data_IF_208632366133
#
_entry.id   IF_208632366133
#
_cell.length_a   1.000
_cell.length_b   1.000
_cell.length_c   1.000
_cell.angle_alpha   90.00
_cell.angle_beta   90.00
_cell.angle_gamma   90.00
#
_symmetry.space_group_name_H-M   'P 1'
#
loop_
_entity.id
_entity.type
_entity.pdbx_description
1 polymer ?
#
# COMPACT_ATOMS: atom_id res chain seq x y z
N UNK A 1 9.13 -16.99 17.91
CA UNK A 1 7.84 -17.56 18.36
C UNK A 1 6.37 -15.64 18.54
N UNK A 2 6.37 -15.17 19.74
CA UNK A 2 6.09 -13.88 19.40
C UNK A 2 5.57 -13.09 18.09
N UNK A 3 6.43 -12.67 17.13
CA UNK A 3 5.61 -12.56 15.99
C UNK A 3 4.94 -13.33 15.11
N UNK A 4 5.29 -14.80 15.25
CA UNK A 4 4.03 -15.73 14.94
C UNK A 4 2.85 -15.68 15.32
N UNK A 5 2.44 -15.41 16.58
CA UNK A 5 1.42 -15.60 17.95
C UNK A 5 0.81 -14.13 17.34
N UNK A 6 1.47 -13.11 17.07
CA UNK A 6 0.99 -12.01 16.78
C UNK A 6 0.08 -11.86 15.42
N UNK A 7 0.82 -11.97 14.23
CA UNK A 7 0.56 -12.48 13.23
C UNK A 7 -0.64 -13.69 12.88
N UNK A 8 -0.81 -14.06 13.63
CA UNK A 8 -2.11 -15.60 13.80
C UNK A 8 -1.48 -16.60 12.96
N UNK A 9 -0.03 -16.43 13.30
CA UNK A 9 0.77 -17.75 12.33
C UNK A 9 1.31 -19.19 12.86
N UNK A 10 1.28 -20.29 12.19
CA UNK A 10 1.62 -21.94 12.87
C UNK A 10 2.86 -21.22 13.22
N UNK A 11 2.75 -21.65 14.87
CA UNK A 11 4.45 -21.55 15.43
C UNK A 11 4.66 -22.89 15.44
N UNK A 12 4.15 -24.38 15.20
CA UNK A 12 4.77 -25.50 14.69
C UNK A 12 5.13 -25.60 13.45
N UNK A 13 4.68 -24.77 12.49
CA UNK A 13 5.15 -24.93 11.16
C UNK A 13 6.85 -23.74 11.14
N UNK A 14 7.28 -24.41 10.02
CA UNK A 14 8.53 -23.89 10.98
C UNK A 14 9.31 -24.24 9.23
N UNK A 15 8.90 -25.01 8.63
CA UNK A 15 9.56 -25.39 7.01
C UNK A 15 9.21 -24.64 6.01
N UNK A 16 7.66 -24.13 5.59
CA UNK A 16 7.35 -23.72 5.07
C UNK A 16 7.44 -22.13 5.08
N UNK A 17 7.59 -20.90 4.26
CA UNK A 17 6.82 -19.52 4.25
C UNK A 17 5.18 -19.92 4.55
N UNK A 18 5.20 -17.99 5.65
CA UNK A 18 4.04 -17.89 6.29
C UNK A 18 4.18 -16.34 5.83
N UNK A 19 2.56 -15.69 5.51
CA UNK A 19 2.31 -14.72 5.66
C UNK A 19 1.28 -14.68 6.44
N UNK A 20 1.29 -13.16 7.13
CA UNK A 20 0.34 -13.16 8.05
C UNK A 20 0.39 -11.02 8.38
N UNK A 21 -1.00 -10.59 8.99
CA UNK A 21 -0.73 -9.34 9.52
C UNK A 21 -1.06 -9.00 10.49
N UNK A 22 -0.55 -8.11 11.82
CA UNK A 22 -1.28 -7.22 12.53
C UNK A 22 -1.18 -5.99 12.87
N UNK A 23 -2.36 -5.78 13.17
CA UNK A 23 -2.44 -4.37 13.58
C UNK A 23 -2.57 -4.38 14.94
N UNK A 24 -1.45 -3.15 15.00
CA UNK A 24 -0.96 -2.58 16.49
C UNK A 24 -1.00 -1.00 16.38
N UNK A 25 -0.83 -0.63 17.40
CA UNK A 25 -1.31 1.00 18.28
C UNK A 25 0.58 0.89 18.75
N UNK A 26 0.74 1.69 18.43
CA UNK A 26 1.99 2.14 18.81
C UNK A 26 2.79 3.49 19.12
N UNK A 27 2.88 4.17 20.19
CA UNK A 27 2.39 5.39 20.25
C UNK A 27 1.18 6.59 20.02
N UNK A 28 0.24 5.95 20.44
CA UNK A 28 -0.95 6.19 19.86
C UNK A 28 -1.40 6.36 18.08
N UNK A 29 -0.05 5.33 17.20
CA UNK A 29 -0.64 5.31 15.78
C UNK A 29 -1.14 3.70 15.74
N UNK A 30 -2.20 3.70 14.24
CA UNK A 30 -2.28 2.33 14.54
C UNK A 30 -1.42 2.24 13.00
N UNK A 31 -0.83 1.00 13.22
CA UNK A 31 0.06 0.53 12.21
C UNK A 31 -0.25 -1.10 11.62
N UNK A 32 -0.61 -1.06 10.47
CA UNK A 32 -0.45 -2.09 10.04
C UNK A 32 1.11 -3.00 9.38
N UNK A 33 1.11 -4.14 10.04
CA UNK A 33 2.11 -4.55 9.87
C UNK A 33 2.26 -6.05 9.12
N UNK A 34 2.51 -6.21 7.76
CA UNK A 34 2.72 -7.30 7.41
C UNK A 34 4.38 -8.16 7.72
N UNK A 35 3.89 -9.71 7.45
CA UNK A 35 4.36 -10.52 8.71
C UNK A 35 5.00 -11.53 7.61
N UNK A 36 6.01 -11.62 7.20
CA UNK A 36 6.75 -12.75 6.63
C UNK A 36 7.52 -14.20 6.84
N UNK A 37 7.34 -15.03 7.27
CA UNK A 37 8.36 -16.00 7.61
C UNK A 37 8.77 -16.98 6.74
N UNK A 38 10.19 -16.88 6.58
CA UNK A 38 10.90 -17.86 5.92
C UNK A 38 11.67 -18.60 6.48
N UNK A 39 11.99 -19.98 6.13
CA UNK A 39 12.61 -20.78 6.42
C UNK A 39 13.96 -20.66 5.86
N UNK A 40 15.06 -20.85 6.61
CA UNK A 40 16.69 -20.75 6.33
C UNK A 40 17.58 -21.57 7.48
N UNK A 41 18.45 -21.75 6.85
CA UNK A 41 19.80 -22.56 6.92
C UNK A 41 19.52 -22.22 8.49
N UNK A 42 19.75 -21.33 9.57
CA UNK A 42 20.06 -21.49 10.56
C UNK A 42 18.79 -20.57 11.44
N UNK A 43 17.44 -21.36 10.82
CA UNK A 43 16.19 -21.43 11.72
C UNK A 43 15.15 -20.47 10.56
N UNK A 44 14.27 -19.34 10.84
CA UNK A 44 13.64 -18.46 10.31
C UNK A 44 13.89 -17.46 10.17
N UNK A 45 13.86 -16.81 9.00
CA UNK A 45 13.99 -15.23 8.64
C UNK A 45 12.45 -14.34 8.74
N UNK A 46 12.46 -13.39 9.07
CA UNK A 46 11.20 -12.80 9.09
C UNK A 46 11.53 -11.27 8.24
N UNK A 47 10.48 -11.08 7.49
CA UNK A 47 10.26 -10.06 6.92
C UNK A 47 8.98 -9.43 7.27
N UNK A 48 9.08 -8.13 8.09
CA UNK A 48 8.06 -7.19 8.30
C UNK A 48 8.40 -5.83 7.40
N UNK A 49 6.71 -5.43 6.63
CA UNK A 49 6.50 -4.54 6.48
C UNK A 49 5.74 -3.40 6.95
N UNK A 50 5.95 -2.70 7.80
CA UNK A 50 5.19 -1.51 7.99
C UNK A 50 4.60 -0.72 7.20
N UNK A 51 2.87 -0.88 7.47
CA UNK A 51 1.94 -0.03 6.36
C UNK A 51 1.35 1.16 7.76
N UNK A 52 1.87 2.26 7.38
CA UNK A 52 1.13 3.50 8.20
C UNK A 52 -0.19 3.90 7.47
N UNK A 53 -1.34 3.69 8.09
CA UNK A 53 -2.72 4.08 7.83
C UNK A 53 -2.84 4.96 7.06
N UNK A 54 -2.36 6.29 8.12
CA UNK A 54 -1.82 7.45 7.93
C UNK A 54 -2.04 7.67 6.61
N UNK A 55 -1.79 7.15 5.10
CA UNK A 55 -1.40 7.14 3.84
C UNK A 55 -1.75 8.06 3.71
N UNK A 56 -1.76 9.61 4.04
CA UNK A 56 -1.86 10.75 3.70
C UNK A 56 -2.81 10.71 2.23
N UNK A 57 -3.90 11.02 2.20
CA UNK A 57 -4.85 11.28 0.66
C UNK A 57 -4.21 12.44 -0.22
N UNK A 58 -3.17 12.12 -0.87
CA UNK A 58 -2.60 13.20 -1.18
C UNK A 58 -3.76 13.88 -2.63
N UNK A 59 -3.64 15.48 -2.63
CA UNK A 59 -4.23 15.44 -3.68
C UNK A 59 -3.02 15.46 -4.98
N UNK A 60 -4.07 15.50 -6.11
CA UNK A 60 -2.77 15.09 -7.29
C UNK A 60 -1.72 16.52 -7.58
N UNK A 61 -2.13 17.90 -7.18
CA UNK A 61 -1.14 18.77 -7.03
C UNK A 61 0.08 18.55 -5.92
N UNK A 62 -0.10 17.68 -5.20
CA UNK A 62 0.80 17.79 -4.79
C UNK A 62 2.16 16.72 -4.92
N UNK A 63 1.78 15.52 -5.51
CA UNK A 63 2.38 14.56 -6.34
C UNK A 63 3.67 15.27 -7.06
N UNK A 64 3.66 16.30 -7.43
CA UNK A 64 5.13 17.10 -7.71
C UNK A 64 5.13 17.07 -9.29
N UNK A 65 4.07 16.93 -10.21
CA UNK A 65 4.09 16.81 -11.45
C UNK A 65 3.89 17.83 -11.77
N UNK A 66 4.70 18.18 -13.25
CA UNK A 66 4.51 19.52 -14.06
C UNK A 66 3.19 19.60 -14.41
N UNK A 67 2.91 20.87 -14.25
CA UNK A 67 1.38 21.28 -14.53
C UNK A 67 1.08 21.09 -16.18
N UNK A 68 1.82 20.96 -16.64
CA UNK A 68 0.88 20.41 -17.99
C UNK A 68 1.17 18.80 -18.50
N UNK A 69 1.57 18.12 -17.53
CA UNK A 69 1.50 16.50 -16.92
C UNK A 69 0.15 16.20 -16.12
N UNK A 70 0.36 16.82 -14.99
CA UNK A 70 -1.35 16.80 -14.68
C UNK A 70 -2.48 17.38 -15.49
N UNK A 71 -2.64 18.82 -15.95
CA UNK A 71 -3.98 18.67 -16.52
C UNK A 71 -4.45 17.71 -17.43
N UNK A 72 -2.64 16.70 -18.42
CA UNK A 72 -3.00 15.91 -19.43
C UNK A 72 -3.32 14.57 -18.49
N UNK A 73 -3.17 14.38 -17.23
CA UNK A 73 -3.47 13.07 -16.03
C UNK A 73 -5.25 13.48 -15.94
N UNK A 74 -5.42 14.69 -15.63
CA UNK A 74 -6.95 14.61 -15.09
C UNK A 74 -7.91 15.01 -16.20
N UNK A 75 -7.37 15.07 -17.39
CA UNK A 75 -8.63 15.16 -18.80
C UNK A 75 -8.71 13.90 -19.06
N UNK A 76 -7.12 12.68 -18.96
CA UNK A 76 -7.42 11.51 -19.47
C UNK A 76 -8.60 11.08 -18.57
N UNK A 77 -8.47 11.43 -17.15
CA UNK A 77 -9.34 10.67 -15.89
C UNK A 77 -10.67 11.30 -15.99
N UNK A 78 -11.13 12.33 -16.71
CA UNK A 78 -12.32 12.93 -16.76
C UNK A 78 -12.99 11.95 -18.00
N UNK A 79 -12.93 11.01 -18.72
CA UNK A 79 -12.92 10.88 -19.88
C UNK A 79 -14.29 9.41 -19.32
N UNK A 80 -15.35 9.54 -20.13
CA UNK A 80 -16.70 8.60 -19.85
C UNK A 80 -16.10 7.00 -20.00
N UNK A 81 -15.24 6.89 -20.46
CA UNK A 81 -14.46 5.36 -21.27
C UNK A 81 -12.92 5.66 -21.54
N UNK A 82 -12.60 4.81 -21.19
CA UNK A 82 -10.66 4.30 -21.28
C UNK A 82 -10.26 3.75 -20.51
N UNK A 83 -8.94 3.78 -20.42
CA UNK A 83 -8.03 2.84 -19.49
C UNK A 83 -7.14 4.19 -19.21
N UNK A 84 -6.32 4.48 -17.87
CA UNK A 84 -5.19 4.94 -17.87
C UNK A 84 -4.24 3.74 -17.19
N UNK A 85 -3.14 3.97 -17.56
CA UNK A 85 -1.95 3.08 -17.17
C UNK A 85 -0.90 3.59 -16.29
N UNK A 86 -0.55 3.51 -14.87
CA UNK A 86 0.29 3.80 -14.30
C UNK A 86 1.63 3.12 -14.20
N UNK A 87 2.68 3.05 -14.90
CA UNK A 87 3.71 2.10 -14.88
C UNK A 87 4.97 2.39 -13.83
N UNK A 88 5.99 1.43 -13.98
CA UNK A 88 7.27 1.67 -12.69
C UNK A 88 7.40 0.46 -11.78
N UNK A 89 8.43 0.78 -11.01
CA UNK A 89 9.00 -0.23 -10.38
C UNK A 89 8.31 0.35 -9.39
N UNK A 90 8.52 -1.05 -8.05
CA UNK A 90 7.83 -1.05 -6.52
C UNK A 90 8.22 -0.44 -6.13
N UNK A 91 7.80 0.45 -5.21
CA UNK A 91 8.17 2.13 -4.84
C UNK A 91 7.92 3.35 -5.35
N UNK A 92 7.81 3.42 -6.71
CA UNK A 92 8.04 4.55 -7.79
C UNK A 92 6.49 5.15 -7.42
N UNK A 93 5.66 5.51 -6.31
CA UNK A 93 4.51 5.49 -6.17
C UNK A 93 3.14 5.75 -6.77
N UNK A 94 2.88 4.48 -7.75
CA UNK A 94 2.04 4.10 -8.61
C UNK A 94 0.48 4.02 -7.66
N UNK A 95 0.82 3.16 -7.33
CA UNK A 95 -0.92 3.60 -5.67
C UNK A 95 -1.35 4.98 -5.66
N UNK A 96 -0.09 5.53 -4.79
CA UNK A 96 -0.20 7.03 -4.84
C UNK A 96 -1.08 7.74 -5.34
N UNK A 97 -0.37 7.73 -6.98
CA UNK A 97 -1.21 8.51 -8.09
C UNK A 97 -2.04 7.89 -8.12
N UNK A 98 -2.85 6.80 -8.35
CA UNK A 98 -3.50 6.03 -8.93
C UNK A 98 -4.78 6.85 -7.56
N UNK A 99 -4.77 6.54 -6.30
CA UNK A 99 -5.60 6.54 -4.93
C UNK A 99 -5.84 8.50 -5.40
N UNK A 100 -5.12 9.35 -5.57
CA UNK A 100 -4.69 10.63 -5.95
C UNK A 100 -5.85 11.11 -7.20
N UNK A 101 -5.76 10.54 -8.14
CA UNK A 101 -6.59 10.22 -9.58
C UNK A 101 -8.18 9.68 -9.10
N UNK A 102 -8.21 9.03 -8.45
CA UNK A 102 -10.01 8.28 -7.57
C UNK A 102 -10.39 9.75 -6.89
N UNK A 103 -9.22 9.73 -5.79
CA UNK A 103 -9.79 10.96 -4.94
C UNK A 103 -10.67 12.20 -6.00
N UNK A 104 -9.91 12.70 -6.88
CA UNK A 104 -10.69 13.60 -8.04
C UNK A 104 -11.63 13.12 -8.86
N UNK A 105 -11.76 12.14 -8.74
CA UNK A 105 -13.06 11.23 -9.72
C UNK A 105 -14.53 11.41 -8.58
N UNK A 106 -14.10 11.02 -7.12
CA UNK A 106 -15.02 11.35 -5.98
C UNK A 106 -15.84 12.63 -5.96
N UNK A 107 -16.84 12.52 -6.60
CA UNK A 107 -17.77 13.30 -5.99
C UNK A 107 -19.42 13.27 -5.98
N UNK A 108 -19.95 13.86 -5.16
CA UNK A 108 -21.10 13.36 -4.34
C UNK A 108 -22.62 13.02 -5.69
N UNK A 109 -21.72 13.37 -7.41
CA UNK A 109 -22.31 12.87 -8.06
C UNK A 109 -22.74 11.57 -9.09
N UNK A 110 -21.52 11.60 -8.48
CA UNK A 110 -20.70 10.08 -9.41
C UNK A 110 -20.43 9.09 -8.30
N UNK A 111 -21.76 8.71 -7.87
CA UNK A 111 -21.88 7.32 -6.85
C UNK A 111 -22.70 6.55 -7.63
#
# INVERSE_FOLDING_TARGET
>A
SRIKIMAELNIAEKRLPQDGRVGLAVDGRHVDLRVVTLPSVHGEGVVMRVLDKASVVVDLDKLGMADTERERLERACKQTHGAVLVTGPTGSGKSTTLYAALQLLNTPEKN
#
